data_IF_703288218177
#
_entry.id   IF_703288218177
#
_cell.length_a   1.000
_cell.length_b   1.000
_cell.length_c   1.000
_cell.angle_alpha   90.00
_cell.angle_beta   90.00
_cell.angle_gamma   90.00
#
_symmetry.space_group_name_H-M   'P 1'
#
loop_
_entity.id
_entity.type
_entity.pdbx_description
1 polymer ?
#
# COMPACT_ATOMS: atom_id res chain seq x y z
N UNK A 1 -25.63 -6.06 25.03
CA UNK A 1 -26.03 -5.77 23.12
C UNK A 1 -26.40 -4.40 22.62
N UNK A 2 -26.11 -3.76 23.87
CA UNK A 2 -25.75 -1.54 22.94
C UNK A 2 -24.89 -1.54 22.95
N UNK A 3 -23.49 -1.80 23.92
CA UNK A 3 -22.40 -1.49 23.29
C UNK A 3 -22.00 -2.11 22.03
N UNK A 4 -22.17 -3.01 21.92
CA UNK A 4 -21.82 -4.00 20.81
C UNK A 4 -22.42 -3.13 19.56
N UNK A 5 -23.52 -2.29 19.20
CA UNK A 5 -23.87 -1.81 18.28
C UNK A 5 -22.90 -0.58 17.84
N UNK A 6 -22.49 0.11 18.94
CA UNK A 6 -22.03 1.67 18.89
C UNK A 6 -20.83 1.35 18.39
N UNK A 7 -19.81 0.49 19.21
CA UNK A 7 -18.48 -0.05 18.97
C UNK A 7 -18.39 -0.18 17.08
N UNK A 8 -19.27 -1.07 16.74
CA UNK A 8 -19.37 -1.36 15.36
C UNK A 8 -19.34 -0.40 14.00
N UNK A 9 -20.93 0.88 14.48
CA UNK A 9 -20.53 1.95 13.99
C UNK A 9 -19.46 2.70 14.10
N UNK A 10 -18.40 3.09 14.98
CA UNK A 10 -17.53 3.57 15.24
C UNK A 10 -16.49 3.25 14.32
N UNK A 11 -16.22 1.99 14.43
CA UNK A 11 -14.86 1.58 13.04
C UNK A 11 -14.74 1.55 12.11
N UNK A 12 -16.36 1.60 11.73
CA UNK A 12 -17.02 1.74 10.31
C UNK A 12 -16.99 2.71 9.96
N UNK A 13 -17.14 3.92 10.91
CA UNK A 13 -17.05 5.29 10.28
C UNK A 13 -15.92 5.70 10.30
N UNK A 14 -14.70 5.67 11.38
CA UNK A 14 -13.16 5.76 11.27
C UNK A 14 -12.53 5.69 9.74
N UNK A 15 -12.99 4.43 8.85
CA UNK A 15 -12.51 3.91 7.77
C UNK A 15 -13.35 4.89 7.31
N UNK A 16 -14.29 5.03 6.66
CA UNK A 16 -15.37 5.45 5.48
C UNK A 16 -14.31 7.65 5.71
N UNK A 17 -14.57 7.60 7.28
CA UNK A 17 -14.20 9.20 7.20
C UNK A 17 -12.35 9.67 6.91
N UNK A 18 -11.62 8.32 7.29
CA UNK A 18 -10.93 8.51 6.85
C UNK A 18 -10.27 8.51 4.99
N UNK A 19 -10.88 7.54 4.41
CA UNK A 19 -10.78 7.49 3.12
C UNK A 19 -11.53 8.68 2.14
N UNK A 20 -12.89 9.33 3.09
CA UNK A 20 -13.46 10.50 2.57
C UNK A 20 -12.38 11.98 2.80
N UNK A 21 -11.94 11.72 3.47
CA UNK A 21 -10.60 13.16 4.09
C UNK A 21 -10.16 12.84 3.08
N UNK A 22 -9.34 11.50 3.06
CA UNK A 22 -8.26 11.09 1.82
C UNK A 22 -8.62 11.79 0.52
N UNK A 23 -9.60 11.02 0.08
CA UNK A 23 -10.37 12.12 -1.41
C UNK A 23 -10.51 13.62 -1.61
N UNK A 24 -11.09 14.42 -0.56
CA UNK A 24 -11.39 14.99 -0.80
C UNK A 24 -9.89 15.70 -0.63
N UNK A 25 -9.44 15.54 0.13
CA UNK A 25 -7.34 16.08 0.13
C UNK A 25 -7.43 16.46 -1.15
N UNK A 26 -7.25 15.35 -1.87
CA UNK A 26 -6.35 14.67 -3.10
C UNK A 26 -7.06 15.85 -4.11
N UNK A 27 -8.63 16.17 -4.10
CA UNK A 27 -9.62 17.16 -5.03
C UNK A 27 -8.87 18.18 -4.50
N UNK A 28 -9.13 18.83 -3.37
CA UNK A 28 -8.83 20.00 -2.87
C UNK A 28 -7.16 20.25 -3.50
N UNK A 29 -6.14 19.60 -3.41
CA UNK A 29 -5.17 19.62 -4.24
C UNK A 29 -4.59 19.83 -4.98
N UNK A 30 -5.63 19.52 -6.30
CA UNK A 30 -5.29 19.53 -7.41
C UNK A 30 -5.53 20.65 -8.39
N UNK A 31 -6.43 21.71 -7.35
CA UNK A 31 -6.68 22.93 -7.33
C UNK A 31 -5.14 23.83 -7.38
N UNK A 32 -4.38 23.76 -6.69
CA UNK A 32 -3.25 23.93 -7.17
C UNK A 32 -1.94 23.94 -7.81
N UNK A 33 -2.81 23.10 -8.57
CA UNK A 33 -2.10 22.17 -10.10
C UNK A 33 -1.31 23.24 -10.98
N UNK A 34 -2.11 24.47 -10.90
CA UNK A 34 -2.08 25.84 -12.26
C UNK A 34 -0.65 26.53 -11.92
N UNK A 35 0.22 26.71 -13.04
CA UNK A 35 0.99 27.70 -12.20
C UNK A 35 0.65 29.24 -12.61
N UNK A 36 -0.11 29.04 -12.89
CA UNK A 36 -1.29 30.57 -12.66
C UNK A 36 -1.40 31.29 -11.37
N UNK A 37 -1.16 29.91 -10.14
CA UNK A 37 -1.92 30.62 -9.15
C UNK A 37 -0.59 30.51 -8.10
N UNK A 38 0.63 30.71 -8.99
CA UNK A 38 2.28 30.28 -8.29
C UNK A 38 3.12 31.81 -8.29
N UNK A 39 2.39 32.61 -7.76
CA UNK A 39 2.89 33.73 -7.39
C UNK A 39 4.06 33.91 -6.14
N UNK A 40 5.33 35.10 -6.13
CA UNK A 40 6.18 34.88 -4.97
C UNK A 40 5.44 34.97 -3.74
N UNK A 41 4.10 35.89 -3.64
CA UNK A 41 3.64 36.43 -2.61
C UNK A 41 2.48 35.07 -2.10
N UNK A 42 2.53 34.10 -2.67
CA UNK A 42 1.48 32.79 -2.29
C UNK A 42 2.58 31.84 -2.16
N UNK A 43 3.90 31.50 -2.66
CA UNK A 43 4.95 30.22 -2.10
C UNK A 43 4.27 29.75 -0.57
N UNK A 44 4.86 30.88 0.35
CA UNK A 44 4.88 30.56 1.33
C UNK A 44 3.59 29.79 2.13
N UNK A 45 2.31 30.15 1.65
CA UNK A 45 1.11 29.39 2.03
C UNK A 45 1.09 28.57 1.45
N UNK A 46 1.43 28.18 -0.01
CA UNK A 46 1.34 26.83 -0.97
C UNK A 46 2.12 25.79 0.29
N UNK A 47 3.38 26.09 0.87
CA UNK A 47 4.15 25.46 1.25
C UNK A 47 3.66 24.88 2.23
N UNK A 48 3.28 25.68 3.71
CA UNK A 48 1.87 25.27 4.64
C UNK A 48 0.44 24.29 4.29
N UNK A 49 0.33 24.56 3.14
CA UNK A 49 -0.81 23.56 2.49
C UNK A 49 0.22 22.50 2.38
N UNK A 50 0.98 22.50 2.18
CA UNK A 50 1.68 21.18 1.53
C UNK A 50 2.15 20.13 2.66
N UNK A 51 2.29 21.29 3.95
CA UNK A 51 2.89 20.49 5.02
C UNK A 51 1.95 19.70 5.88
N UNK A 52 0.46 20.87 5.62
CA UNK A 52 -0.72 20.28 5.97
C UNK A 52 -1.44 19.26 5.28
N UNK A 53 -1.25 18.80 4.03
CA UNK A 53 -1.36 18.00 3.10
C UNK A 53 -0.85 16.45 3.92
N UNK A 54 0.00 16.42 4.00
CA UNK A 54 0.94 15.34 5.11
C UNK A 54 0.32 14.72 5.73
N UNK A 55 0.11 15.99 7.04
CA UNK A 55 -0.13 15.80 8.35
C UNK A 55 -1.47 14.98 8.61
N UNK A 56 -2.28 15.69 7.49
CA UNK A 56 -3.86 14.86 7.66
C UNK A 56 -3.71 13.41 6.86
N UNK A 57 -2.91 13.31 5.43
CA UNK A 57 -2.89 12.19 5.02
C UNK A 57 -2.44 11.23 5.92
N UNK A 58 -1.20 11.33 6.66
CA UNK A 58 -1.08 10.24 7.83
C UNK A 58 -1.77 10.20 8.84
N UNK A 59 -2.89 10.91 9.27
CA UNK A 59 -3.77 11.52 10.07
C UNK A 59 -5.07 10.34 9.66
N UNK A 60 -5.40 10.45 8.37
CA UNK A 60 -6.08 9.14 7.31
C UNK A 60 -5.53 7.75 7.96
N UNK A 61 -4.08 7.39 7.49
CA UNK A 61 -3.89 6.08 7.32
C UNK A 61 -4.19 5.67 9.19
N UNK A 62 -3.90 6.70 10.00
CA UNK A 62 -4.08 6.18 11.44
C UNK A 62 -5.35 6.19 11.39
N UNK A 63 -6.27 6.61 11.23
CA UNK A 63 -7.58 6.36 11.54
C UNK A 63 -8.25 5.10 10.67
N UNK A 64 -7.65 5.68 9.52
CA UNK A 64 -8.43 3.75 8.93
C UNK A 64 -7.79 2.72 9.54
N UNK A 65 -6.27 2.70 10.11
CA UNK A 65 -5.58 1.33 10.67
C UNK A 65 -6.10 1.31 11.89
N UNK A 66 -6.70 1.95 12.62
CA UNK A 66 -7.53 1.73 13.84
C UNK A 66 -8.99 1.85 13.27
N UNK A 67 -9.44 2.20 12.69
CA UNK A 67 -10.85 1.63 12.40
C UNK A 67 -10.95 0.11 11.50
N UNK A 68 -9.95 -0.51 11.25
CA UNK A 68 -9.86 -1.31 10.96
C UNK A 68 -9.58 -2.93 11.43
N UNK A 69 -8.95 -2.28 12.77
CA UNK A 69 -8.37 -3.04 13.72
C UNK A 69 -9.19 -3.25 14.51
N UNK A 70 -10.27 -1.94 14.85
CA UNK A 70 -11.97 -1.97 15.83
C UNK A 70 -12.52 -3.22 15.02
N UNK A 71 -12.97 -2.86 13.76
CA UNK A 71 -13.67 -3.57 12.88
C UNK A 71 -13.53 -5.32 12.72
N UNK A 72 -12.04 -5.61 12.55
CA UNK A 72 -11.55 -6.38 13.05
C UNK A 72 -11.80 -7.27 13.80
N UNK A 73 -11.44 -6.94 15.17
CA UNK A 73 -11.49 -7.42 16.85
C UNK A 73 -13.16 -7.80 17.23
N UNK A 74 -14.03 -7.01 16.89
CA UNK A 74 -15.70 -6.84 16.93
C UNK A 74 -15.94 -7.83 16.09
N UNK A 75 -15.53 -8.16 14.66
CA UNK A 75 -16.28 -9.48 13.73
C UNK A 75 -15.73 -10.93 14.67
N UNK A 76 -14.29 -10.70 15.21
CA UNK A 76 -14.08 -11.79 15.40
C UNK A 76 -14.55 -12.58 16.64
N UNK A 77 -15.02 -11.25 17.25
CA UNK A 77 -16.10 -11.54 18.77
C UNK A 77 -17.51 -11.93 18.62
N UNK A 78 -17.66 -11.54 17.47
CA UNK A 78 -18.91 -11.94 17.57
C UNK A 78 -19.29 -12.69 16.72
N UNK A 79 -18.31 -13.58 15.97
CA UNK A 79 -18.31 -15.08 15.36
C UNK A 79 -19.29 -15.63 14.53
N UNK A 80 -19.92 -14.35 13.57
CA UNK A 80 -21.01 -14.27 12.57
C UNK A 80 -20.30 -15.13 11.41
N UNK A 81 -21.25 -15.49 10.41
CA UNK A 81 -21.13 -16.52 9.40
C UNK A 81 -21.05 -15.51 8.20
N UNK A 82 -20.64 -14.65 8.09
CA UNK A 82 -20.38 -13.54 7.37
C UNK A 82 -19.02 -13.91 6.34
N UNK A 83 -18.75 -13.54 5.06
CA UNK A 83 -17.30 -13.69 4.99
C UNK A 83 -16.40 -12.85 5.39
N UNK A 84 -16.76 -11.59 6.03
CA UNK A 84 -15.91 -10.60 6.27
C UNK A 84 -15.34 -11.45 7.78
N UNK A 85 -16.07 -11.98 8.49
CA UNK A 85 -15.82 -12.75 9.75
C UNK A 85 -14.77 -14.05 10.09
N UNK A 86 -15.59 -14.47 8.26
CA UNK A 86 -14.40 -15.74 8.04
C UNK A 86 -12.62 -15.36 7.99
N UNK A 87 -12.60 -13.64 7.01
CA UNK A 87 -11.87 -13.56 6.80
C UNK A 87 -11.11 -13.01 8.12
N UNK A 88 -11.61 -12.10 9.05
CA UNK A 88 -11.18 -11.73 10.58
C UNK A 88 -10.63 -12.37 11.04
N UNK A 89 -11.41 -13.76 11.71
CA UNK A 89 -11.26 -14.74 12.43
C UNK A 89 -9.87 -15.81 11.80
N UNK A 90 -9.47 -15.96 10.46
CA UNK A 90 -8.20 -16.90 9.76
C UNK A 90 -7.23 -15.81 10.06
N UNK A 91 -7.10 -14.69 10.34
CA UNK A 91 -6.53 -13.62 10.63
C UNK A 91 -5.62 -12.71 11.78
N UNK A 92 -6.96 -13.41 12.46
CA UNK A 92 -6.77 -12.71 14.21
C UNK A 92 -5.60 -13.62 14.95
N UNK A 93 -5.45 -14.49 14.51
CA UNK A 93 -4.47 -15.41 15.43
C UNK A 93 -2.70 -14.89 15.30
N UNK A 94 -1.92 -15.52 16.06
CA UNK A 94 -0.86 -14.65 16.31
C UNK A 94 0.08 -14.94 15.02
N UNK A 95 0.00 -16.25 14.58
CA UNK A 95 1.20 -16.20 13.78
C UNK A 95 0.50 -15.41 12.20
N UNK A 96 -0.95 -15.40 12.14
CA UNK A 96 -1.40 -14.80 10.53
C UNK A 96 -0.86 -13.36 11.16
N UNK A 97 -1.27 -12.77 11.59
CA UNK A 97 -0.39 -11.18 11.97
C UNK A 97 0.75 -11.75 11.61
N UNK A 98 1.93 -11.98 12.75
CA UNK A 98 3.14 -12.45 12.62
C UNK A 98 3.71 -11.92 10.93
N UNK A 99 2.83 -13.25 10.07
CA UNK A 99 3.03 -13.35 8.75
C UNK A 99 2.35 -11.65 7.84
N UNK A 100 1.39 -11.69 8.24
CA UNK A 100 0.81 -10.12 7.88
C UNK A 100 1.94 -8.98 8.35
N UNK A 101 2.35 -8.72 9.36
CA UNK A 101 3.34 -7.82 9.14
C UNK A 101 4.30 -7.91 8.38
N UNK A 102 5.07 -9.21 8.34
CA UNK A 102 6.19 -9.34 8.12
C UNK A 102 6.05 -9.02 6.49
N UNK A 103 5.14 -9.54 5.78
CA UNK A 103 5.02 -9.40 4.28
C UNK A 103 4.19 -7.91 3.98
N UNK A 104 3.59 -7.26 5.07
CA UNK A 104 3.50 -5.78 4.73
C UNK A 104 5.16 -5.23 4.66
N UNK A 105 5.86 -4.99 5.63
CA UNK A 105 6.93 -4.70 5.76
C UNK A 105 8.03 -5.14 4.52
N UNK A 106 8.25 -6.00 4.21
CA UNK A 106 9.24 -6.65 3.33
C UNK A 106 8.40 -6.24 1.95
N UNK A 107 7.05 -6.23 1.55
CA UNK A 107 6.48 -5.82 0.43
C UNK A 107 6.59 -4.26 0.03
N UNK A 108 6.35 -3.45 1.42
CA UNK A 108 6.15 -1.92 1.45
C UNK A 108 7.54 -1.64 0.75
N UNK A 109 8.68 -2.13 1.79
CA UNK A 109 10.27 -2.12 0.96
C UNK A 109 10.08 -2.11 -0.25
N UNK A 110 9.92 -3.49 -0.57
CA UNK A 110 10.24 -3.84 -2.07
C UNK A 110 9.53 -2.76 -3.30
N UNK A 111 8.15 -2.09 -2.74
CA UNK A 111 7.55 -1.26 -3.58
C UNK A 111 7.93 0.20 -3.84
N UNK A 112 8.78 0.24 -2.72
CA UNK A 112 9.32 1.72 -1.90
C UNK A 112 10.80 1.91 -3.13
N UNK A 113 11.25 0.84 -3.59
CA UNK A 113 12.48 0.43 -4.46
C UNK A 113 11.56 0.85 -5.99
N UNK A 114 10.75 0.20 -6.28
CA UNK A 114 10.96 0.13 -7.61
C UNK A 114 9.28 1.26 -8.16
N UNK A 115 8.85 2.19 -7.22
CA UNK A 115 7.77 2.60 -7.58
C UNK A 115 8.67 4.39 -7.72
N UNK A 116 9.82 4.26 -7.68
CA UNK A 116 10.96 5.58 -7.78
C UNK A 116 10.42 6.40 -6.87
N UNK A 117 10.21 5.46 -5.92
CA UNK A 117 10.16 6.68 -4.13
C UNK A 117 11.60 6.11 -3.62
N UNK A 118 12.93 5.75 -3.96
CA UNK A 118 13.87 5.34 -4.16
C UNK A 118 14.37 5.41 -5.55
N UNK A 119 15.23 6.97 -5.96
CA UNK A 119 15.65 7.25 -7.16
C UNK A 119 16.71 7.38 -7.08
N UNK A 120 17.64 6.83 -8.32
CA UNK A 120 19.12 6.45 -8.48
C UNK A 120 19.60 6.75 -9.81
N UNK A 121 19.98 7.91 -9.92
CA UNK A 121 20.70 8.35 -11.18
C UNK A 121 22.00 8.94 -11.36
N UNK A 122 22.34 7.13 -11.86
CA UNK A 122 23.86 7.51 -11.85
C UNK A 122 24.67 8.48 -12.95
N UNK A 123 24.09 9.23 -13.94
CA UNK A 123 23.71 9.94 -14.91
C UNK A 123 23.87 11.33 -14.76
N UNK A 124 23.17 11.60 -13.83
CA UNK A 124 22.99 13.01 -13.18
C UNK A 124 23.45 13.18 -11.66
N UNK A 125 24.73 14.44 -11.65
CA UNK A 125 24.99 14.70 -10.72
C UNK A 125 24.01 15.96 -9.82
N UNK A 126 23.52 15.64 -8.55
CA UNK A 126 22.36 16.72 -8.18
C UNK A 126 23.15 18.34 -7.90
N UNK A 127 24.97 17.92 -7.32
CA UNK A 127 24.90 19.24 -7.08
C UNK A 127 25.30 20.21 -8.61
N UNK A 128 25.55 19.77 -9.63
CA UNK A 128 26.17 20.15 -10.45
C UNK A 128 24.92 20.82 -11.26
N UNK A 129 23.66 19.97 -11.35
CA UNK A 129 22.44 19.70 -12.38
C UNK A 129 21.49 20.41 -11.88
N UNK A 130 20.79 20.33 -10.45
CA UNK A 130 20.29 20.68 -9.98
C UNK A 130 20.59 21.67 -8.73
N UNK A 131 21.81 22.17 -8.50
CA UNK A 131 22.20 23.38 -7.57
C UNK A 131 22.06 22.66 -6.43
N UNK A 132 21.75 21.37 -5.84
CA UNK A 132 21.39 20.75 -4.27
C UNK A 132 23.17 20.74 -3.36
N UNK A 133 22.32 21.37 -2.27
CA UNK A 133 23.40 21.33 -1.41
C UNK A 133 23.09 20.09 -0.56
N UNK A 134 23.94 18.84 -0.57
CA UNK A 134 23.59 17.71 0.30
C UNK A 134 24.38 17.05 1.24
N UNK A 135 23.64 16.96 2.23
CA UNK A 135 22.21 16.39 2.44
C UNK A 135 21.28 17.52 2.10
N UNK A 136 20.00 17.45 1.80
CA UNK A 136 19.21 18.51 1.61
C UNK A 136 17.53 17.66 1.04
N UNK A 137 16.76 18.27 2.14
CA UNK A 137 15.11 17.83 1.46
C UNK A 137 14.22 19.10 1.41
N UNK A 138 13.65 18.86 0.71
CA UNK A 138 12.59 20.39 0.06
C UNK A 138 10.69 19.81 -0.13
N UNK A 139 9.82 20.36 -0.13
CA UNK A 139 8.42 19.87 -0.32
C UNK A 139 8.20 20.73 -1.68
N UNK A 140 8.36 19.79 -2.99
CA UNK A 140 7.66 20.84 -4.11
C UNK A 140 6.28 20.69 -4.00
N UNK A 141 5.34 22.19 -3.91
CA UNK A 141 3.90 21.98 -3.97
C UNK A 141 3.74 21.88 -4.68
N UNK A 142 4.16 21.71 -5.86
CA UNK A 142 3.45 22.45 -7.46
C UNK A 142 3.85 21.68 -8.47
N UNK A 143 3.12 21.57 -9.52
CA UNK A 143 3.72 21.57 -10.87
C UNK A 143 3.96 20.14 -11.47
N UNK A 144 2.75 18.82 -10.96
CA UNK A 144 2.41 18.22 -11.72
C UNK A 144 1.25 17.38 -11.86
N UNK A 145 1.25 16.15 -11.88
CA UNK A 145 -0.11 15.28 -12.45
C UNK A 145 -0.94 15.37 -11.02
N UNK A 146 -2.63 15.25 -11.33
CA UNK A 146 -3.14 14.86 -10.05
C UNK A 146 -2.86 13.65 -9.15
N UNK A 147 -2.49 14.12 -8.12
CA UNK A 147 -2.23 13.14 -7.07
C UNK A 147 -0.60 13.20 -7.07
N UNK A 148 0.28 13.99 -7.80
CA UNK A 148 1.62 13.32 -7.49
C UNK A 148 2.41 14.53 -6.83
N UNK A 149 1.42 15.86 -6.68
CA UNK A 149 1.67 17.03 -5.67
C UNK A 149 0.89 16.90 -4.22
N UNK A 150 1.38 17.70 -3.45
CA UNK A 150 2.76 17.82 -3.18
C UNK A 150 3.86 16.63 -3.30
N UNK A 151 4.92 16.71 -3.78
CA UNK A 151 6.20 15.79 -3.69
C UNK A 151 7.16 16.28 -2.70
N UNK A 152 7.23 15.29 -1.83
CA UNK A 152 8.58 15.77 -0.80
C UNK A 152 10.31 15.19 -1.58
N UNK A 153 11.17 15.96 -1.75
CA UNK A 153 12.39 15.48 -2.05
C UNK A 153 13.08 15.58 -1.10
N UNK A 154 14.06 14.47 -1.16
CA UNK A 154 15.38 14.56 -0.44
C UNK A 154 16.93 14.14 -1.41
N UNK A 155 17.72 14.70 -1.18
CA UNK A 155 18.76 14.51 -2.05
C UNK A 155 19.41 14.05 -0.78
N UNK A 156 20.10 12.66 -0.91
CA UNK A 156 20.67 11.65 0.21
C UNK A 156 22.54 11.86 0.01
N UNK A 157 22.97 11.65 -1.24
CA UNK A 157 23.89 11.82 -2.02
C UNK A 157 23.74 12.43 -3.53
N UNK A 158 25.20 12.70 -4.35
CA UNK A 158 25.11 13.19 -5.55
C UNK A 158 23.89 12.43 -6.56
N UNK A 159 23.58 11.17 -6.26
CA UNK A 159 23.24 10.40 -7.49
C UNK A 159 21.71 9.36 -6.33
N UNK A 160 21.89 9.34 -5.28
CA UNK A 160 20.64 8.55 -4.70
C UNK A 160 19.85 9.85 -4.23
N UNK A 161 18.39 10.12 -4.23
CA UNK A 161 17.56 10.81 -4.20
C UNK A 161 16.32 10.08 -3.48
N UNK A 162 15.37 10.60 -2.79
CA UNK A 162 13.98 10.17 -2.06
C UNK A 162 13.04 10.86 -2.30
N UNK A 163 12.08 10.67 -3.09
CA UNK A 163 10.73 11.01 -3.71
C UNK A 163 9.28 10.46 -3.01
N UNK A 164 9.26 10.99 -2.07
CA UNK A 164 7.55 10.63 -1.61
C UNK A 164 6.69 11.56 -2.43
N UNK A 165 5.88 11.00 -3.39
CA UNK A 165 4.70 11.24 -4.16
C UNK A 165 3.57 10.81 -3.59
N UNK A 166 2.20 11.44 -3.22
CA UNK A 166 1.19 11.26 -2.39
C UNK A 166 0.64 9.84 -3.17
N UNK A 167 0.50 9.89 -4.20
CA UNK A 167 -0.48 8.77 -4.33
C UNK A 167 -0.12 7.00 -4.85
N UNK A 168 1.76 7.46 -4.75
CA UNK A 168 2.71 6.36 -4.76
C UNK A 168 2.55 5.68 -3.34
N UNK A 169 2.60 6.83 -1.94
CA UNK A 169 2.33 6.17 -0.84
C UNK A 169 1.32 5.69 -0.75
N UNK A 170 0.17 6.25 -1.06
CA UNK A 170 -1.40 5.61 -1.22
C UNK A 170 -0.99 4.54 -1.52
N UNK A 171 -0.65 4.01 -2.88
CA UNK A 171 -0.80 2.74 -3.59
C UNK A 171 0.04 1.79 -2.56
N UNK A 172 1.20 2.42 -2.34
CA UNK A 172 2.09 1.38 -1.34
C UNK A 172 1.52 0.41 0.03
N UNK A 173 0.86 1.87 0.61
CA UNK A 173 0.28 1.06 1.88
C UNK A 173 -1.28 -0.12 1.74
N UNK A 174 -1.96 0.85 0.22
CA UNK A 174 -3.28 0.15 0.26
C UNK A 174 -2.48 -1.60 -0.48
N UNK A 175 -1.82 -1.79 -1.49
CA UNK A 175 -1.12 -2.68 -2.27
C UNK A 175 -0.83 -3.83 -0.90
N UNK A 176 0.49 -3.10 0.14
CA UNK A 176 1.38 -3.70 0.75
C UNK A 176 0.05 -4.68 1.58
N UNK A 177 -0.98 -3.78 2.13
CA UNK A 177 -1.57 -4.11 3.20
C UNK A 177 -2.35 -5.55 2.15
N UNK A 178 -2.76 -5.61 1.29
CA UNK A 178 -3.73 -6.39 0.18
C UNK A 178 -3.04 -7.60 0.51
N UNK A 179 -1.68 -7.39 -0.29
CA UNK A 179 -0.39 -8.63 -0.55
C UNK A 179 -0.51 -8.88 1.19
N UNK A 180 -0.13 -8.72 2.40
CA UNK A 180 0.15 -8.88 3.27
C UNK A 180 -1.26 -9.44 3.88
N UNK A 181 -2.71 -8.99 3.45
CA UNK A 181 -3.78 -9.60 4.12
C UNK A 181 -4.09 -11.14 3.38
N UNK A 182 -3.75 -11.10 1.53
CA UNK A 182 -3.43 -12.25 1.26
C UNK A 182 -2.34 -13.33 1.32
N UNK A 183 -1.73 -13.21 1.80
CA UNK A 183 -0.41 -14.26 2.02
C UNK A 183 -0.41 -14.53 3.51
N UNK A 184 -1.34 -13.54 4.86
CA UNK A 184 -1.66 -14.20 5.73
C UNK A 184 -2.92 -15.76 5.79
N UNK A 185 -3.86 -15.16 4.60
CA UNK A 185 -4.83 -16.06 4.76
C UNK A 185 -4.95 -17.65 3.67
N UNK A 186 -3.49 -17.28 2.78
CA UNK A 186 -3.54 -18.48 2.01
C UNK A 186 -2.51 -19.37 3.01
N UNK A 187 -1.17 -18.61 3.81
CA UNK A 187 -0.58 -19.03 4.78
C UNK A 187 -1.21 -20.21 5.73
N UNK A 188 -2.10 -19.28 6.15
CA UNK A 188 -3.24 -19.72 7.44
C UNK A 188 -4.16 -20.93 6.52
N UNK A 189 -4.33 -20.68 5.87
CA UNK A 189 -5.09 -22.04 5.16
C UNK A 189 -4.25 -23.07 4.47
N UNK A 190 -3.55 -23.01 4.50
CA UNK A 190 -2.35 -23.88 3.63
C UNK A 190 -2.22 -25.20 4.90
N UNK A 191 -1.65 -24.00 6.40
CA UNK A 191 -0.77 -24.61 6.87
C UNK A 191 -2.02 -25.52 7.96
N UNK A 192 -3.56 -25.41 7.79
CA UNK A 192 -4.42 -26.33 8.18
C UNK A 192 -4.83 -27.72 7.37
N UNK A 193 -4.42 -27.34 5.82
CA UNK A 193 -5.01 -28.49 5.00
C UNK A 193 -4.46 -29.49 5.24
N UNK A 194 -3.17 -29.33 6.23
CA UNK A 194 -1.90 -30.68 6.29
C UNK A 194 -1.26 -31.11 4.82
N UNK A 195 0.25 -31.66 5.53
CA UNK A 195 0.72 -32.49 5.21
C UNK A 195 1.11 -32.56 3.70
N UNK A 196 1.58 -31.11 3.22
CA UNK A 196 2.79 -31.12 1.67
C UNK A 196 4.16 -30.64 2.13
N UNK A 197 5.40 -31.17 2.20
CA UNK A 197 6.20 -30.41 2.13
C UNK A 197 6.31 -30.17 0.85
N UNK A 198 7.01 -29.15 0.48
CA UNK A 198 7.58 -28.69 -0.98
C UNK A 198 7.18 -27.20 -1.14
N UNK A 199 6.22 -27.22 -0.91
CA UNK A 199 5.79 -26.19 -2.37
C UNK A 199 5.84 -24.29 -1.59
N UNK A 200 6.03 -24.32 -0.46
CA UNK A 200 5.51 -23.10 0.49
C UNK A 200 6.16 -21.90 0.28
N UNK A 201 7.51 -21.68 -0.44
CA UNK A 201 8.05 -20.81 -0.83
C UNK A 201 7.82 -20.20 -1.98
N UNK A 202 7.84 -20.76 -3.41
CA UNK A 202 7.50 -20.68 -4.72
C UNK A 202 6.45 -20.10 -4.80
N UNK A 203 5.14 -20.63 -4.37
CA UNK A 203 3.43 -20.35 -4.24
C UNK A 203 3.13 -18.80 -3.95
N UNK A 204 4.29 -18.66 -2.66
CA UNK A 204 4.11 -17.36 -2.10
C UNK A 204 4.86 -16.38 -2.79
N UNK A 205 6.13 -16.26 -3.18
CA UNK A 205 6.55 -15.57 -4.12
C UNK A 205 5.56 -15.45 -5.69
N UNK A 206 5.14 -16.20 -6.22
CA UNK A 206 4.52 -15.66 -7.53
C UNK A 206 3.30 -15.19 -7.21
N UNK A 207 2.66 -15.50 -6.19
CA UNK A 207 1.52 -14.57 -5.65
C UNK A 207 2.27 -12.92 -5.26
N UNK A 208 3.04 -13.32 -4.64
CA UNK A 208 3.77 -11.59 -4.48
C UNK A 208 4.06 -10.87 -5.41
N UNK A 209 4.45 -11.49 -6.53
CA UNK A 209 5.09 -10.63 -7.91
C UNK A 209 3.63 -10.42 -9.14
N UNK A 210 2.29 -10.96 -8.51
CA UNK A 210 1.79 -11.28 -9.86
C UNK A 210 0.75 -9.86 -8.98
N UNK A 211 1.39 -8.92 -7.50
CA UNK A 211 0.28 -7.42 -7.87
C UNK A 211 0.91 -6.35 -8.06
N UNK A 212 2.33 -6.63 -8.31
CA UNK A 212 2.69 -5.95 -9.24
C UNK A 212 3.74 -6.32 -10.09
N UNK A 213 3.36 -6.32 -11.63
CA UNK A 213 4.51 -7.26 -12.39
C UNK A 213 5.76 -6.08 -12.43
N UNK A 214 5.00 -5.01 -12.61
CA UNK A 214 6.28 -3.85 -12.95
C UNK A 214 7.32 -4.21 -12.26
N UNK A 215 6.76 -3.83 -10.78
CA UNK A 215 7.79 -4.41 -9.68
C UNK A 215 8.93 -5.63 -9.77
N UNK A 216 8.44 -7.09 -10.33
CA UNK A 216 9.27 -7.66 -11.20
C UNK A 216 10.27 -7.35 -12.01
N UNK A 217 9.63 -6.87 -13.15
CA UNK A 217 10.50 -5.70 -13.79
C UNK A 217 11.97 -5.16 -13.32
N UNK A 218 11.39 -4.03 -12.66
CA UNK A 218 12.51 -3.38 -12.56
C UNK A 218 13.29 -3.93 -11.54
N UNK A 219 12.94 -4.93 -10.36
CA UNK A 219 14.00 -5.66 -9.61
C UNK A 219 14.82 -6.84 -10.83
N UNK A 220 14.24 -7.46 -11.53
CA UNK A 220 14.57 -8.01 -12.57
C UNK A 220 16.07 -7.09 -13.21
N UNK A 221 15.62 -5.90 -13.76
CA UNK A 221 16.49 -4.93 -14.31
C UNK A 221 17.64 -4.61 -13.30
N UNK A 222 17.34 -4.07 -12.28
CA UNK A 222 18.41 -3.28 -10.87
C UNK A 222 19.35 -4.34 -10.25
N UNK A 223 18.62 -5.48 -10.16
CA UNK A 223 19.62 -6.63 -9.48
C UNK A 223 20.28 -7.92 -10.44
N UNK A 224 19.40 -8.29 -11.26
CA UNK A 224 19.78 -8.75 -12.35
C UNK A 224 20.49 -8.45 -13.43
N UNK A 225 20.36 -7.07 -13.62
CA UNK A 225 21.00 -6.56 -14.90
C UNK A 225 21.06 -7.12 -15.82
N UNK A 226 20.00 -7.70 -16.65
CA UNK A 226 19.88 -8.41 -17.47
C UNK A 226 19.30 -7.33 -18.69
N UNK A 227 19.64 -7.50 -19.77
CA UNK A 227 19.39 -6.89 -21.03
C UNK A 227 18.14 -7.10 -21.41
N UNK A 228 17.54 -8.68 -20.86
CA UNK A 228 16.02 -9.06 -20.72
C UNK A 228 15.28 -8.06 -19.67
N UNK A 229 15.78 -7.31 -18.48
CA UNK A 229 15.19 -7.08 -17.69
C UNK A 229 15.30 -5.41 -17.85
N UNK A 230 16.05 -4.79 -18.42
CA UNK A 230 16.15 -3.72 -18.66
C UNK A 230 14.96 -3.29 -19.67
N UNK A 231 14.98 -4.26 -21.08
CA UNK A 231 13.47 -4.57 -22.36
C UNK A 231 12.76 -4.32 -21.40
N UNK A 232 12.65 -5.71 -20.09
CA UNK A 232 11.32 -5.67 -19.71
C UNK A 232 10.59 -4.65 -18.76
N UNK A 233 11.46 -3.98 -18.26
CA UNK A 233 10.81 -2.79 -17.05
C UNK A 233 10.30 -1.61 -18.20
N UNK A 234 11.16 -1.49 -19.75
CA UNK A 234 10.80 -0.05 -19.98
C UNK A 234 9.47 -0.67 -21.17
N UNK A 235 9.05 -2.17 -21.19
CA UNK A 235 7.71 -2.74 -21.71
C UNK A 235 6.86 -3.00 -20.46
N UNK A 236 7.02 -2.69 -19.48
CA UNK A 236 5.84 -2.78 -18.23
C UNK A 236 5.67 -1.42 -17.86
N UNK A 237 6.80 -0.56 -17.98
CA UNK A 237 6.14 0.94 -17.32
C UNK A 237 5.14 1.36 -18.32
N UNK A 238 5.37 0.93 -19.52
CA UNK A 238 4.11 1.68 -20.80
C UNK A 238 2.80 0.86 -19.84
N UNK A 239 2.44 -0.45 -19.91
CA UNK A 239 1.45 -1.52 -18.92
C UNK A 239 1.36 -1.05 -17.58
N UNK A 240 1.92 -0.01 -16.92
CA UNK A 240 1.59 -0.51 -15.28
C UNK A 240 0.32 0.37 -14.85
N UNK A 241 -0.16 1.34 -15.67
CA UNK A 241 -1.59 1.44 -15.12
C UNK A 241 -2.37 0.67 -15.78
N UNK A 242 -2.03 -0.28 -16.57
CA UNK A 242 -3.56 -1.49 -16.68
C UNK A 242 -2.94 -2.34 -15.63
N UNK A 243 -1.45 -2.83 -15.28
CA UNK A 243 -1.72 -3.61 -14.13
C UNK A 243 -1.95 -3.20 -12.65
N UNK A 244 -1.91 -2.00 -12.72
CA UNK A 244 -2.41 -1.59 -10.99
C UNK A 244 -4.34 -1.55 -11.41
N UNK A 245 -4.76 -1.16 -12.37
CA UNK A 245 -6.12 -1.39 -12.50
C UNK A 245 -6.41 -3.04 -12.98
N UNK A 246 -5.90 -3.89 -12.94
CA UNK A 246 -6.22 -5.34 -13.24
C UNK A 246 -5.75 -5.99 -11.33
N UNK A 247 -4.63 -5.62 -10.78
CA UNK A 247 -3.99 -6.24 -9.72
C UNK A 247 -5.02 -5.79 -8.87
N UNK A 248 -5.45 -5.10 -8.45
CA UNK A 248 -6.26 -4.17 -7.05
C UNK A 248 -7.26 -5.22 -7.34
N UNK A 249 -8.31 -5.09 -8.22
CA UNK A 249 -9.03 -5.61 -8.44
C UNK A 249 -9.07 -7.73 -8.08
N UNK A 250 -8.06 -7.89 -8.10
CA UNK A 250 -7.42 -9.39 -8.42
C UNK A 250 -7.36 -9.69 -6.57
N UNK A 251 -6.76 -8.47 -6.05
CA UNK A 251 -5.76 -8.55 -4.64
C UNK A 251 -6.97 -8.89 -4.22
N UNK A 252 -8.32 -7.93 -4.06
CA UNK A 252 -9.46 -7.60 -3.40
C UNK A 252 -10.47 -8.36 -4.01
N UNK A 253 -10.52 -9.61 -4.54
CA UNK A 253 -11.15 -10.91 -5.07
C UNK A 253 -10.63 -11.92 -4.26
N UNK A 254 -9.29 -11.99 -4.18
CA UNK A 254 -8.61 -13.33 -3.67
C UNK A 254 -9.25 -13.86 -2.11
N UNK A 255 -9.15 -12.52 -1.25
CA UNK A 255 -9.48 -12.96 0.13
C UNK A 255 -10.73 -13.70 0.17
N UNK A 256 -11.79 -12.85 -0.53
CA UNK A 256 -13.81 -13.11 -0.77
C UNK A 256 -13.50 -14.83 -1.48
N UNK A 257 -12.55 -14.95 -2.06
CA UNK A 257 -12.60 -16.53 -2.92
C UNK A 257 -11.95 -17.47 -1.45
N UNK A 258 -10.66 -16.86 -1.25
CA UNK A 258 -10.73 -17.72 -0.66
C UNK A 258 -11.21 -18.03 1.05
N UNK A 259 -12.07 -17.11 1.90
CA UNK A 259 -12.76 -16.99 2.43
C UNK A 259 -14.07 -17.87 2.77
N UNK A 260 -14.54 -17.48 0.95
CA UNK A 260 -15.52 -18.92 0.55
C UNK A 260 -15.45 -20.36 0.82
N UNK A 261 -13.80 -20.59 0.41
CA UNK A 261 -13.45 -21.99 0.31
C UNK A 261 -13.42 -22.43 1.90
N UNK A 262 -12.85 -21.42 2.77
CA UNK A 262 -12.88 -21.86 4.24
C UNK A 262 -14.10 -21.55 5.08
N UNK A 263 -15.22 -21.85 4.32
CA UNK A 263 -16.58 -21.48 5.03
C UNK A 263 -16.97 -23.41 5.05
N UNK A 264 -17.59 -23.67 6.24
CA UNK A 264 -18.19 -25.02 6.17
C UNK A 264 -19.32 -25.19 5.87
N UNK A 265 -20.23 -26.25 5.84
CA UNK A 265 -21.62 -26.59 4.97
C UNK A 265 -22.66 -25.63 6.42
N UNK A 266 -22.30 -25.54 7.60
CA UNK A 266 -22.75 -24.64 8.35
C UNK A 266 -22.93 -23.34 8.78
N UNK A 267 -21.72 -22.88 7.07
CA UNK A 267 -21.88 -20.96 7.25
C UNK A 267 -20.95 -20.95 8.02
N UNK A 268 -20.08 -21.69 8.87
CA UNK A 268 -19.13 -20.91 9.99
C UNK A 268 -17.53 -20.98 9.23
N UNK A 269 -16.72 -20.41 10.02
CA UNK A 269 -15.35 -20.57 9.20
C UNK A 269 -15.13 -22.42 10.07
N UNK A 270 -14.18 -22.80 9.04
CA UNK A 270 -13.22 -24.59 9.03
C UNK A 270 -12.26 -24.15 10.11
N UNK A 271 -12.18 -22.93 10.38
CA UNK A 271 -10.89 -22.82 11.19
C UNK A 271 -11.10 -22.22 12.47
N UNK A 272 -10.56 -22.98 13.53
CA UNK A 272 -10.94 -22.74 14.76
C UNK A 272 -9.70 -21.67 14.90
N UNK A 273 -9.43 -20.41 15.40
CA UNK A 273 -8.66 -19.30 15.97
C UNK A 273 -7.65 -19.59 17.26
N UNK A 274 -8.70 -21.07 18.26
CA UNK A 274 -7.54 -21.07 19.35
C UNK A 274 -6.74 -22.36 19.24
N UNK A 275 -6.51 -22.49 18.16
CA UNK A 275 -5.18 -23.59 18.22
C UNK A 275 -4.47 -23.29 16.81
#
# INVERSE_FOLDING_TARGET
MLEDQESNHNGKKLIVLGFAVMAIMFVIYARYQNSEVFTPDAANAIQRIAYGFYIILLASFGAIAYGLYRYHEEKVRKKGKDILTIIAVTTWNRKARKIFIATFIGYGIFFSLVSGTLVYQPEVNFITHYGATIPSGFVSPCCDAPGYMPKIIVYLTEHVGLQIIPINLVLQVVVSYLVGLNTSIAISAYTISKKGRGASSIGAAIGLFIACPTCAGTFLSVFIGTASGIALSIALTQLQTAFIAISIPVLLATPIIMARKLRNLDGRCKIDPTK
#
